data_IF_317228658865
#
_entry.id   IF_317228658865
#
_cell.length_a   1.000
_cell.length_b   1.000
_cell.length_c   1.000
_cell.angle_alpha   90.00
_cell.angle_beta   90.00
_cell.angle_gamma   90.00
#
_symmetry.space_group_name_H-M   'P 1'
#
loop_
_entity.id
_entity.type
_entity.pdbx_description
1 polymer ?
#
# COMPACT_ATOMS: atom_id res chain seq x y z
N UNK A 1 32.28 -24.44 -38.17
CA UNK A 1 30.63 -23.42 -37.11
C UNK A 1 31.48 -22.04 -37.08
N UNK A 2 31.83 -21.23 -36.91
CA UNK A 2 31.74 -19.86 -36.52
C UNK A 2 30.51 -19.53 -36.44
N UNK A 3 30.85 -19.10 -34.72
CA UNK A 3 30.01 -18.31 -33.97
C UNK A 3 29.89 -16.51 -34.46
N UNK A 4 29.22 -15.79 -35.20
CA UNK A 4 29.23 -14.65 -35.66
C UNK A 4 28.09 -13.93 -34.27
N UNK A 5 29.05 -13.12 -33.39
CA UNK A 5 28.66 -12.38 -32.31
C UNK A 5 27.67 -12.23 -32.99
N UNK A 6 26.05 -11.63 -31.88
CA UNK A 6 25.02 -10.80 -32.48
C UNK A 6 25.47 -9.40 -31.62
N UNK A 7 25.80 -8.32 -32.74
CA UNK A 7 26.04 -7.19 -32.32
C UNK A 7 24.40 -6.86 -32.62
N UNK A 8 24.10 -6.67 -31.59
CA UNK A 8 22.84 -6.20 -31.34
C UNK A 8 22.65 -4.26 -31.43
N UNK A 9 22.67 -4.00 -32.90
CA UNK A 9 22.19 -2.58 -33.29
C UNK A 9 21.96 -1.69 -32.40
N UNK A 10 22.46 -0.26 -32.64
CA UNK A 10 22.40 0.47 -31.87
C UNK A 10 20.60 1.27 -32.29
N UNK A 11 20.37 0.98 -33.49
CA UNK A 11 18.78 1.12 -33.50
C UNK A 11 17.60 0.33 -32.25
N UNK A 12 18.68 -0.78 -32.40
CA UNK A 12 17.28 -2.21 -31.53
C UNK A 12 17.30 -1.58 -30.23
N UNK A 13 18.91 -1.17 -29.57
CA UNK A 13 18.61 -0.55 -28.14
C UNK A 13 18.17 0.46 -28.09
N UNK A 14 18.32 1.52 -28.78
CA UNK A 14 17.05 2.72 -28.85
C UNK A 14 15.73 2.46 -28.50
N UNK A 15 15.28 1.62 -29.86
CA UNK A 15 13.96 1.04 -29.42
C UNK A 15 13.24 0.31 -27.92
N UNK A 16 14.56 -1.05 -27.84
CA UNK A 16 14.39 -1.62 -26.27
C UNK A 16 14.41 -0.58 -25.26
N UNK A 17 15.08 0.63 -24.85
CA UNK A 17 15.50 1.37 -24.09
C UNK A 17 14.00 2.59 -24.13
N UNK A 18 13.31 2.87 -25.03
CA UNK A 18 12.26 4.02 -25.13
C UNK A 18 10.68 3.21 -24.83
N UNK A 19 11.19 1.92 -25.76
CA UNK A 19 10.01 0.79 -25.07
C UNK A 19 9.83 0.61 -23.31
N UNK A 20 11.16 0.18 -22.95
CA UNK A 20 10.89 0.32 -21.87
C UNK A 20 10.75 1.66 -20.54
N UNK A 21 11.51 2.64 -20.92
CA UNK A 21 10.78 4.03 -20.84
C UNK A 21 9.63 4.84 -20.75
N UNK A 22 8.76 4.11 -21.79
CA UNK A 22 7.02 4.19 -21.93
C UNK A 22 6.30 3.00 -20.96
N UNK A 23 6.89 2.04 -20.96
CA UNK A 23 6.58 0.81 -19.96
C UNK A 23 6.32 1.09 -18.63
N UNK A 24 7.50 1.89 -18.12
CA UNK A 24 7.50 2.17 -16.90
C UNK A 24 6.64 3.92 -16.19
N UNK A 25 6.88 4.62 -17.45
CA UNK A 25 5.84 5.57 -17.79
C UNK A 25 4.26 5.59 -17.59
N UNK A 26 4.05 4.24 -18.41
CA UNK A 26 2.84 3.90 -18.04
C UNK A 26 2.49 3.08 -17.15
N UNK A 27 3.03 2.45 -16.06
CA UNK A 27 3.07 2.00 -14.74
C UNK A 27 2.87 3.09 -13.86
N UNK A 28 3.77 3.98 -13.67
CA UNK A 28 3.57 4.81 -12.65
C UNK A 28 2.42 6.19 -12.97
N UNK A 29 1.71 6.56 -14.31
CA UNK A 29 0.32 6.90 -14.50
C UNK A 29 -0.54 6.34 -13.90
N UNK A 30 -0.97 4.92 -14.45
CA UNK A 30 -1.36 3.87 -13.99
C UNK A 30 -1.48 3.82 -12.66
N UNK A 31 -0.34 3.77 -11.81
CA UNK A 31 -0.35 3.46 -10.23
C UNK A 31 -0.51 5.10 -9.51
N UNK A 32 -0.83 6.18 -9.88
CA UNK A 32 -1.44 7.56 -9.79
C UNK A 32 -2.81 7.77 -9.80
N UNK A 33 -3.44 7.21 -10.70
CA UNK A 33 -4.94 7.46 -10.94
C UNK A 33 -5.54 6.22 -10.54
N UNK A 34 -5.49 4.89 -9.87
CA UNK A 34 -6.02 4.45 -9.34
C UNK A 34 -6.28 4.61 -7.45
N UNK A 35 -5.54 5.69 -6.79
CA UNK A 35 -5.23 6.21 -5.59
C UNK A 35 -5.75 7.19 -5.42
N UNK A 36 -6.19 8.08 -6.24
CA UNK A 36 -7.46 9.32 -5.97
C UNK A 36 -8.55 9.23 -6.07
N UNK A 37 -9.30 7.66 -5.54
CA UNK A 37 -10.75 8.00 -5.13
C UNK A 37 -10.80 8.41 -3.98
N UNK A 38 -11.32 9.92 -3.88
CA UNK A 38 -11.51 11.05 -3.09
C UNK A 38 -12.83 10.22 -2.08
N UNK A 39 -12.00 9.13 -0.28
CA UNK A 39 -12.71 9.25 0.22
C UNK A 39 -13.16 10.47 1.15
N UNK A 40 -14.42 10.86 0.71
CA UNK A 40 -15.39 11.99 1.65
C UNK A 40 -15.19 11.85 3.02
N UNK A 41 -14.48 12.10 4.55
CA UNK A 41 -14.23 11.29 5.18
C UNK A 41 -14.87 12.55 6.17
N UNK A 42 -16.21 12.33 6.32
CA UNK A 42 -16.87 13.10 7.44
C UNK A 42 -16.24 13.03 8.85
N UNK A 43 -16.05 14.09 9.19
CA UNK A 43 -15.74 14.14 11.02
C UNK A 43 -16.76 13.77 11.87
N UNK A 44 -16.94 13.11 11.95
CA UNK A 44 -17.43 12.14 12.99
C UNK A 44 -16.65 12.00 13.83
N UNK A 45 -16.66 11.89 15.51
CA UNK A 45 -16.11 11.21 17.07
C UNK A 45 -16.23 9.78 16.94
N UNK A 46 -15.82 9.04 15.64
CA UNK A 46 -16.14 7.37 15.52
C UNK A 46 -15.57 7.34 17.05
N UNK A 47 -16.25 6.23 17.62
CA UNK A 47 -15.58 5.16 18.73
C UNK A 47 -14.84 4.23 17.92
N UNK A 48 -13.65 4.43 17.91
CA UNK A 48 -12.92 3.37 16.95
C UNK A 48 -12.84 1.67 17.73
N UNK A 49 -13.10 1.78 19.01
CA UNK A 49 -13.70 0.31 19.66
C UNK A 49 -14.76 -0.36 18.68
N UNK A 50 -15.95 0.06 18.62
CA UNK A 50 -16.59 -0.51 17.29
C UNK A 50 -16.39 -0.38 16.45
N UNK A 51 -15.50 0.13 15.77
CA UNK A 51 -15.22 0.30 14.26
C UNK A 51 -14.61 -0.76 13.94
N UNK A 52 -13.67 -1.65 14.91
CA UNK A 52 -13.38 -2.41 15.30
C UNK A 52 -13.59 -3.92 15.32
N UNK A 53 -14.90 -3.93 15.93
CA UNK A 53 -15.85 -5.03 16.23
C UNK A 53 -16.20 -5.30 14.95
N UNK A 54 -16.35 -4.39 14.12
CA UNK A 54 -17.11 -4.51 12.62
C UNK A 54 -16.26 -4.85 11.37
N UNK A 55 -15.05 -5.22 11.72
CA UNK A 55 -13.71 -5.03 10.90
C UNK A 55 -14.15 -7.04 10.64
N UNK A 56 -13.77 -7.59 9.38
CA UNK A 56 -14.32 -9.12 9.08
C UNK A 56 -12.54 -9.82 10.09
N UNK A 57 -12.87 -11.30 10.27
CA UNK A 57 -11.94 -12.35 10.46
C UNK A 57 -11.35 -12.23 9.53
N UNK A 58 -10.71 -11.74 8.65
CA UNK A 58 -10.13 -11.94 7.34
C UNK A 58 -8.32 -11.28 7.18
N UNK A 59 -8.05 -12.08 6.19
CA UNK A 59 -6.53 -11.38 5.78
C UNK A 59 -6.84 -10.23 4.84
N UNK A 60 -6.38 -9.17 5.14
CA UNK A 60 -5.85 -7.77 4.53
C UNK A 60 -5.24 -7.07 4.42
N UNK A 61 -4.94 -6.00 4.53
CA UNK A 61 -4.65 -4.93 4.51
C UNK A 61 -5.22 -3.44 5.27
N UNK A 62 -4.10 -2.78 5.64
CA UNK A 62 -4.86 -1.57 6.59
C UNK A 62 -4.16 -0.45 6.47
N UNK A 63 -4.68 0.74 6.89
CA UNK A 63 -3.93 2.15 6.72
C UNK A 63 -4.29 2.61 7.98
N UNK A 64 -3.11 3.05 8.53
CA UNK A 64 -3.26 4.28 9.88
C UNK A 64 -2.82 5.85 9.03
N UNK A 65 -3.41 6.94 8.95
CA UNK A 65 -3.48 8.26 8.32
C UNK A 65 -3.11 8.97 9.86
N UNK A 66 -2.45 10.88 9.74
CA UNK A 66 -2.57 10.95 10.49
C UNK A 66 -3.35 12.18 10.36
N UNK A 67 -3.85 13.24 11.13
CA UNK A 67 -5.25 13.84 11.37
C UNK A 67 -5.49 14.88 10.26
N UNK A 68 -4.30 15.13 9.63
CA UNK A 68 -4.76 15.80 7.68
C UNK A 68 -4.82 14.65 6.85
N UNK A 69 -5.17 13.02 7.03
CA UNK A 69 -5.36 12.74 6.24
C UNK A 69 -4.50 11.78 5.41
N UNK A 70 -3.22 12.49 5.87
CA UNK A 70 -2.25 11.65 5.34
C UNK A 70 -1.86 10.22 5.51
N UNK A 71 -1.45 9.36 4.30
CA UNK A 71 -1.04 8.27 4.83
C UNK A 71 0.26 7.96 5.68
N UNK A 72 0.59 7.60 6.87
CA UNK A 72 1.85 7.50 7.70
C UNK A 72 2.24 5.90 7.59
N UNK A 73 1.21 4.98 7.85
CA UNK A 73 1.22 3.53 8.05
C UNK A 73 0.41 2.63 6.98
N UNK A 74 1.25 1.65 6.58
CA UNK A 74 0.44 0.34 5.74
C UNK A 74 1.12 -0.84 6.48
N UNK A 75 -0.12 -1.24 6.86
CA UNK A 75 0.28 -2.97 7.52
C UNK A 75 -0.85 -3.62 7.33
N UNK A 76 -0.01 -4.76 6.63
CA UNK A 76 -0.64 -6.56 6.17
C UNK A 76 -0.82 -7.62 7.55
N UNK A 77 -2.24 -8.11 7.42
CA UNK A 77 -2.27 -8.79 8.58
C UNK A 77 -3.17 -9.97 8.29
N UNK A 78 -3.05 -11.34 8.47
CA UNK A 78 -3.70 -12.56 8.62
C UNK A 78 -4.95 -12.45 9.11
N UNK A 79 -5.56 -11.72 9.74
CA UNK A 79 -6.69 -11.37 10.97
C UNK A 79 -6.48 -9.55 11.20
N UNK A 80 -7.42 -8.90 9.84
CA UNK A 80 -7.67 -7.94 10.38
C UNK A 80 -8.22 -7.55 11.81
N UNK A 81 -8.70 -7.93 12.19
CA UNK A 81 -9.41 -7.67 13.27
C UNK A 81 -8.87 -8.30 14.63
N UNK A 82 -8.51 -9.09 14.64
CA UNK A 82 -7.06 -9.13 15.43
C UNK A 82 -6.05 -8.25 15.48
N UNK A 83 -5.41 -7.93 14.34
CA UNK A 83 -4.50 -7.14 14.38
C UNK A 83 -4.65 -5.56 14.96
N UNK A 84 -5.85 -5.41 14.66
CA UNK A 84 -6.21 -4.15 14.86
C UNK A 84 -6.73 -3.65 16.36
N UNK A 85 -7.43 -4.79 16.89
CA UNK A 85 -7.77 -4.75 18.22
C UNK A 85 -6.85 -4.08 19.37
N UNK A 86 -5.96 -5.08 18.57
CA UNK A 86 -4.53 -4.86 19.86
C UNK A 86 -3.63 -3.38 19.98
N UNK A 87 -3.80 -2.70 18.55
CA UNK A 87 -3.72 -1.31 18.65
C UNK A 87 -4.77 -0.13 20.03
N UNK A 88 -5.77 -0.93 20.22
CA UNK A 88 -6.39 0.16 20.79
C UNK A 88 -6.91 -0.75 22.71
N UNK A 89 -6.03 -2.17 22.89
CA UNK A 89 -6.34 -2.53 23.41
C UNK A 89 -5.47 -1.57 24.85
N UNK A 90 -5.97 -1.07 26.13
CA UNK A 90 -5.15 -0.04 26.74
C UNK A 90 -4.15 -1.21 27.15
N UNK A 91 -2.79 -0.81 26.84
CA UNK A 91 -1.65 -1.33 28.02
C UNK A 91 -1.56 -1.33 29.40
N UNK A 92 -2.18 -2.25 29.88
CA UNK A 92 -2.20 -2.67 31.61
C UNK A 92 -0.49 -2.23 31.95
N UNK A 93 -0.99 -0.72 32.98
CA UNK A 93 0.02 -0.50 33.46
C UNK A 93 0.39 -2.10 34.30
N UNK A 94 1.98 -1.88 33.92
CA UNK A 94 2.44 -3.26 34.80
C UNK A 94 2.51 -2.67 36.21
N UNK A 95 1.55 -3.33 37.02
CA UNK A 95 1.79 -2.61 38.91
C UNK A 95 3.07 -3.96 39.13
N UNK A 96 4.21 -3.29 39.37
CA UNK A 96 5.51 -4.08 39.73
C UNK A 96 5.04 -3.65 41.23
N UNK A 97 4.07 -4.56 42.13
CA UNK A 97 4.15 -4.62 43.49
C UNK A 97 5.38 -5.13 43.79
#
# INVERSE_FOLDING_TARGET
>A
MKDEPFLVDFQTLVTLRLGLQFYILRLIIIFRNTFTVSANFQRTRINFVQKVQEVPHKPGVYLMRDRIGRVIYVGKAKDLRKRLSNYFTPSRRNRSD
#
